data_IF_834259044085
#
_entry.id   IF_834259044085
#
_cell.length_a   1.000
_cell.length_b   1.000
_cell.length_c   1.000
_cell.angle_alpha   90.00
_cell.angle_beta   90.00
_cell.angle_gamma   90.00
#
_symmetry.space_group_name_H-M   'P 1'
#
loop_
_entity.id
_entity.type
_entity.pdbx_description
1 polymer ?
#
# COMPACT_ATOMS: atom_id res chain seq x y z
N UNK A 1 10.36 -19.23 33.77
CA UNK A 1 10.28 -18.90 32.11
C UNK A 1 9.05 -17.93 32.17
N UNK A 2 8.49 -16.67 31.47
CA UNK A 2 7.16 -15.99 30.98
C UNK A 2 6.83 -17.32 30.31
N UNK A 3 5.90 -17.78 30.38
CA UNK A 3 5.23 -18.35 29.65
C UNK A 3 3.63 -17.54 29.08
N UNK A 4 4.25 -15.90 29.25
CA UNK A 4 3.13 -14.85 28.92
C UNK A 4 3.73 -14.34 27.32
N UNK A 5 2.87 -14.26 26.49
CA UNK A 5 2.72 -13.65 25.21
C UNK A 5 3.52 -11.32 26.09
N UNK A 6 4.91 -11.61 25.84
CA UNK A 6 4.92 -10.05 25.90
C UNK A 6 4.21 -9.24 24.92
N UNK A 7 3.56 -9.31 23.68
CA UNK A 7 2.69 -8.50 22.97
C UNK A 7 1.41 -8.42 23.49
N UNK A 8 0.53 -9.95 24.01
CA UNK A 8 -0.58 -9.58 24.29
C UNK A 8 -1.59 -10.51 25.67
N UNK A 9 -0.01 -10.64 26.44
CA UNK A 9 -0.62 -11.43 27.64
C UNK A 9 -1.13 -12.56 27.72
N UNK A 10 -1.07 -13.52 26.33
CA UNK A 10 -1.44 -14.37 26.87
C UNK A 10 -1.10 -15.48 26.94
N UNK A 11 -0.86 -16.94 27.48
CA UNK A 11 -0.27 -17.97 27.89
C UNK A 11 0.45 -18.73 26.55
N UNK A 12 1.40 -18.47 26.57
CA UNK A 12 2.59 -19.41 25.28
C UNK A 12 2.72 -20.86 25.86
N UNK A 13 2.54 -21.67 24.74
CA UNK A 13 2.77 -23.33 24.89
C UNK A 13 4.41 -23.50 25.04
N UNK A 14 5.13 -24.30 25.70
CA UNK A 14 6.19 -24.94 25.64
C UNK A 14 6.92 -24.87 24.01
N UNK A 15 8.20 -24.57 24.08
CA UNK A 15 9.07 -23.72 22.85
C UNK A 15 7.95 -23.26 21.73
N UNK A 16 6.72 -22.50 22.07
CA UNK A 16 5.86 -22.00 20.83
C UNK A 16 7.11 -20.77 20.04
N UNK A 17 6.33 -20.55 18.75
CA UNK A 17 7.63 -19.82 18.25
C UNK A 17 6.86 -18.59 17.76
N UNK A 18 5.58 -18.49 17.87
CA UNK A 18 4.82 -17.69 17.85
C UNK A 18 3.56 -17.78 18.39
N UNK A 19 3.16 -16.67 18.80
CA UNK A 19 1.59 -16.60 19.58
C UNK A 19 0.71 -17.26 19.13
N UNK A 20 -0.06 -18.50 19.94
CA UNK A 20 -1.62 -18.59 19.10
C UNK A 20 -2.56 -17.77 19.39
N UNK A 21 -2.33 -17.04 20.19
CA UNK A 21 -3.77 -15.74 20.54
C UNK A 21 -3.53 -15.07 19.38
N UNK A 22 -2.77 -14.25 19.17
CA UNK A 22 -2.54 -12.86 18.32
C UNK A 22 -1.77 -12.93 17.28
N UNK A 23 -0.53 -13.89 17.37
CA UNK A 23 -0.10 -14.01 16.08
C UNK A 23 1.49 -13.86 15.81
N UNK A 24 1.78 -13.06 17.21
CA UNK A 24 3.08 -12.28 17.43
C UNK A 24 4.47 -13.00 17.28
N UNK A 25 5.63 -12.77 17.24
CA UNK A 25 6.68 -13.86 17.44
C UNK A 25 7.58 -13.03 17.47
N UNK A 26 9.02 -13.67 17.53
CA UNK A 26 10.18 -12.90 17.97
C UNK A 26 10.38 -11.31 16.76
N UNK A 27 9.89 -11.23 15.83
CA UNK A 27 9.71 -10.05 14.86
C UNK A 27 8.65 -9.10 14.78
N UNK A 28 7.84 -9.75 14.78
CA UNK A 28 6.36 -8.66 15.46
C UNK A 28 6.13 -8.19 16.89
N UNK A 29 6.25 -9.04 17.92
CA UNK A 29 6.15 -8.45 19.18
C UNK A 29 6.81 -9.27 20.29
N UNK A 30 7.61 -9.88 20.13
CA UNK A 30 8.43 -10.62 21.38
C UNK A 30 9.83 -10.34 21.52
N UNK A 31 10.31 -9.20 20.37
CA UNK A 31 11.84 -8.81 20.62
C UNK A 31 11.73 -7.76 21.91
N UNK A 32 13.19 -7.60 22.59
CA UNK A 32 13.72 -6.64 23.39
C UNK A 32 12.78 -5.08 23.32
N UNK A 33 12.71 -4.84 21.77
CA UNK A 33 12.55 -3.28 21.15
C UNK A 33 11.52 -2.99 21.01
N UNK A 34 10.97 -4.07 21.09
CA UNK A 34 9.08 -4.24 20.74
C UNK A 34 8.33 -2.96 21.61
N UNK A 35 8.46 -1.96 21.20
CA UNK A 35 7.41 -1.31 22.04
C UNK A 35 6.47 -0.64 20.94
N UNK A 36 4.88 -0.78 21.46
CA UNK A 36 3.81 -0.16 20.87
C UNK A 36 4.10 1.56 20.69
N UNK A 37 4.23 1.94 19.65
CA UNK A 37 4.35 3.26 19.30
C UNK A 37 2.64 3.73 19.41
N UNK A 38 2.81 4.68 20.54
CA UNK A 38 1.31 5.09 20.98
C UNK A 38 0.76 6.59 19.93
N UNK A 39 1.57 6.93 19.45
CA UNK A 39 1.25 7.59 17.83
C UNK A 39 0.89 6.85 17.05
N UNK A 40 -0.50 7.62 17.17
CA UNK A 40 -1.73 7.27 15.87
C UNK A 40 -1.31 7.47 14.53
N UNK A 41 -1.35 7.08 13.62
CA UNK A 41 -1.22 7.65 12.15
C UNK A 41 -2.15 8.82 12.20
N UNK A 42 -2.29 9.53 11.14
CA UNK A 42 -3.12 10.45 10.95
C UNK A 42 -3.87 9.81 9.93
N UNK A 43 -5.16 9.54 10.81
CA UNK A 43 -6.40 9.30 9.99
C UNK A 43 -6.30 9.56 7.98
N UNK A 44 -6.06 11.30 8.48
CA UNK A 44 -7.07 12.09 7.20
C UNK A 44 -5.97 11.62 6.04
N UNK A 45 -4.67 11.62 6.10
CA UNK A 45 -3.16 11.24 5.55
C UNK A 45 -3.57 9.90 4.86
N UNK A 46 -4.29 8.56 6.06
CA UNK A 46 -3.97 7.43 5.15
C UNK A 46 -5.46 7.58 4.30
N UNK A 47 -6.53 8.44 4.85
CA UNK A 47 -7.58 8.22 3.90
C UNK A 47 -6.93 8.66 2.32
N UNK A 48 -6.28 9.99 2.12
CA UNK A 48 -6.37 10.35 0.95
C UNK A 48 -5.32 9.43 0.26
N UNK A 49 -4.16 8.85 0.97
CA UNK A 49 -3.14 8.31 0.36
C UNK A 49 -3.74 6.94 -0.38
N UNK A 50 -4.62 6.26 0.52
CA UNK A 50 -5.16 4.83 -0.02
C UNK A 50 -6.27 4.69 -0.92
N UNK A 51 -7.64 6.14 -0.60
CA UNK A 51 -9.07 6.02 -0.98
C UNK A 51 -8.86 7.43 -1.79
N UNK A 52 -7.98 8.25 -2.10
CA UNK A 52 -8.24 9.70 -2.44
C UNK A 52 -8.55 9.33 -4.03
N UNK A 53 -8.97 10.07 -4.67
CA UNK A 53 -9.74 10.58 -6.06
C UNK A 53 -8.27 10.95 -6.86
N UNK A 54 -7.21 10.82 -6.80
CA UNK A 54 -6.18 11.71 -7.82
C UNK A 54 -6.76 11.53 -8.72
N UNK A 55 -6.89 12.74 -9.45
CA UNK A 55 -7.62 13.35 -10.47
C UNK A 55 -6.20 12.97 -11.67
N UNK A 56 -6.43 11.86 -12.64
CA UNK A 56 -5.10 11.80 -13.56
C UNK A 56 -5.44 13.10 -14.98
N UNK A 57 -4.55 13.53 -14.59
CA UNK A 57 -4.61 14.82 -15.93
C UNK A 57 -5.00 14.32 -17.44
N UNK A 58 -6.23 13.81 -17.35
CA UNK A 58 -6.16 13.29 -19.00
C UNK A 58 -5.59 14.35 -20.34
N UNK A 59 -5.51 15.45 -20.08
CA UNK A 59 -4.52 16.43 -21.23
C UNK A 59 -3.76 15.80 -21.81
N UNK A 60 -2.56 15.37 -21.48
CA UNK A 60 -1.12 14.17 -22.37
C UNK A 60 -1.95 13.07 -22.79
N UNK A 61 -2.98 12.50 -22.78
CA UNK A 61 -3.74 11.75 -23.68
C UNK A 61 -4.30 12.37 -24.33
N UNK A 62 -5.57 13.76 -24.44
CA UNK A 62 -5.77 14.25 -25.39
C UNK A 62 -4.96 14.77 -25.99
N UNK A 63 -3.72 14.98 -25.89
CA UNK A 63 -2.83 15.58 -26.81
C UNK A 63 -2.01 14.36 -27.91
N UNK A 64 -1.89 13.39 -27.27
CA UNK A 64 -1.41 11.75 -28.03
C UNK A 64 -2.32 11.56 -29.12
N UNK A 65 -3.60 11.13 -28.72
CA UNK A 65 -4.72 10.98 -29.81
C UNK A 65 -5.15 11.92 -30.82
N UNK A 66 -4.87 13.17 -30.34
CA UNK A 66 -4.94 14.65 -31.50
C UNK A 66 -4.00 14.54 -32.52
N UNK A 67 -2.46 14.51 -32.48
CA UNK A 67 -1.33 13.89 -32.83
C UNK A 67 -1.20 12.75 -33.74
N UNK A 68 -2.09 11.61 -33.51
CA UNK A 68 -2.12 10.23 -34.14
C UNK A 68 -3.57 10.56 -35.02
N UNK A 69 -4.40 11.11 -35.04
CA UNK A 69 -5.40 11.56 -35.73
C UNK A 69 -5.26 12.18 -36.93
N UNK A 70 -4.25 13.54 -36.49
CA UNK A 70 -3.05 14.17 -37.47
C UNK A 70 -2.83 13.22 -38.29
N UNK A 71 -1.76 12.86 -37.88
CA UNK A 71 -1.06 11.43 -38.85
C UNK A 71 -1.31 11.22 -39.83
N UNK A 72 -2.78 10.39 -39.58
CA UNK A 72 -3.76 9.53 -39.78
C UNK A 72 -4.25 10.05 -41.27
N UNK A 73 -4.94 11.76 -41.14
CA UNK A 73 -5.24 12.19 -42.09
C UNK A 73 -4.55 12.42 -42.91
N UNK A 74 -3.25 13.31 -42.30
CA UNK A 74 -1.67 13.66 -43.48
C UNK A 74 -1.60 12.64 -44.34
N UNK A 75 -1.60 11.22 -43.94
CA UNK A 75 -1.10 10.08 -44.83
C UNK A 75 -2.27 9.48 -45.73
N UNK A 76 -3.14 9.75 -45.23
CA UNK A 76 -4.19 9.29 -45.96
C UNK A 76 -4.79 10.30 -46.87
N UNK A 77 -4.51 11.33 -46.79
CA UNK A 77 -4.72 12.52 -48.26
C UNK A 77 -3.46 12.37 -49.19
N UNK A 78 -2.43 12.06 -48.78
CA UNK A 78 -1.26 12.22 -49.44
C UNK A 78 -0.98 10.80 -49.95
N UNK A 79 -1.85 9.85 -49.62
CA UNK A 79 -1.93 8.98 -50.51
C UNK A 79 -3.04 8.30 -51.35
N UNK A 80 -3.88 9.50 -51.15
CA UNK A 80 -5.25 9.39 -52.24
C UNK A 80 -5.60 10.53 -53.12
N UNK A 81 -4.63 11.45 -53.01
CA UNK A 81 -4.02 12.16 -53.87
C UNK A 81 -2.77 12.92 -54.07
#
# INVERSE_FOLDING_TARGET
MKNICPHCGAELAPKAIACQSCGSDAQTGWSEGASVDWELPDYDEIIENEFGNKKKAHWPVIVISCILVAALIITFTSIFF
#
